data_IF_597908622708
#
_entry.id   IF_597908622708
#
_cell.length_a   1.000
_cell.length_b   1.000
_cell.length_c   1.000
_cell.angle_alpha   90.00
_cell.angle_beta   90.00
_cell.angle_gamma   90.00
#
_symmetry.space_group_name_H-M   'P 1'
#
loop_
_entity.id
_entity.type
_entity.pdbx_description
1 polymer ?
#
# COMPACT_ATOMS: atom_id res chain seq x y z
N UNK A 1 12.63 -11.15 -19.87
CA UNK A 1 12.43 -12.11 -18.88
C UNK A 1 11.31 -12.31 -18.49
N UNK A 2 10.61 -13.08 -18.21
CA UNK A 2 9.59 -13.90 -17.90
C UNK A 2 9.40 -13.74 -15.96
N UNK A 3 9.26 -13.01 -15.67
CA UNK A 3 9.59 -13.54 -13.64
C UNK A 3 8.09 -14.74 -13.18
N UNK A 4 8.26 -14.94 -12.15
CA UNK A 4 7.09 -15.92 -11.75
C UNK A 4 5.79 -15.96 -11.81
N UNK A 5 5.77 -14.33 -12.09
CA UNK A 5 4.34 -13.86 -12.23
C UNK A 5 3.83 -14.24 -14.15
N UNK A 6 2.67 -14.42 -14.27
CA UNK A 6 2.34 -14.47 -15.71
C UNK A 6 1.78 -13.10 -16.32
N UNK A 7 1.75 -12.83 -15.08
CA UNK A 7 1.93 -10.79 -15.85
C UNK A 7 1.83 -9.79 -14.49
N UNK A 8 2.72 -9.24 -14.59
CA UNK A 8 2.98 -8.24 -13.64
C UNK A 8 3.34 -6.37 -13.97
N UNK A 9 2.23 -5.43 -13.51
CA UNK A 9 2.14 -4.33 -13.63
C UNK A 9 2.44 -3.91 -12.34
N UNK A 10 3.14 -3.16 -12.51
CA UNK A 10 3.83 -2.29 -11.01
C UNK A 10 3.98 -0.87 -11.40
N UNK A 11 3.10 0.28 -10.67
CA UNK A 11 2.92 1.18 -11.37
C UNK A 11 2.99 2.35 -9.72
N UNK A 12 4.22 3.25 -10.04
CA UNK A 12 4.27 4.11 -8.74
C UNK A 12 3.86 5.47 -8.91
N UNK A 13 2.80 5.87 -7.76
CA UNK A 13 2.17 7.17 -7.88
C UNK A 13 3.17 8.24 -7.15
N UNK A 14 3.69 9.14 -7.44
CA UNK A 14 4.59 9.71 -6.07
C UNK A 14 3.63 11.39 -6.31
N UNK A 15 3.03 12.38 -5.40
CA UNK A 15 2.04 13.10 -5.71
C UNK A 15 3.32 14.30 -4.34
N UNK A 16 3.67 15.46 -4.77
CA UNK A 16 3.71 16.11 -3.09
C UNK A 16 2.35 16.43 -2.66
N UNK A 17 2.12 16.85 -1.08
CA UNK A 17 1.34 16.98 -0.12
C UNK A 17 1.78 17.79 0.49
N UNK A 18 0.90 18.71 1.27
CA UNK A 18 1.78 19.69 2.24
C UNK A 18 2.66 18.47 3.36
N UNK A 19 3.77 19.41 3.75
CA UNK A 19 4.20 18.46 4.43
C UNK A 19 4.87 17.01 4.22
N UNK A 20 4.84 16.69 3.44
CA UNK A 20 5.71 16.00 2.76
C UNK A 20 5.28 14.94 0.81
N UNK A 21 5.48 14.52 0.79
CA UNK A 21 5.22 13.51 -0.06
C UNK A 21 4.58 12.25 -0.15
N UNK A 22 3.51 11.92 -0.39
CA UNK A 22 2.74 10.64 -0.93
C UNK A 22 2.80 10.05 -1.57
N UNK A 23 3.66 8.60 -1.94
CA UNK A 23 3.81 7.36 -2.62
C UNK A 23 3.18 6.32 -2.34
N UNK A 24 2.17 6.02 -3.47
CA UNK A 24 1.46 4.75 -4.02
C UNK A 24 2.13 3.87 -4.82
N UNK A 25 2.29 2.46 -4.09
CA UNK A 25 2.40 1.54 -4.74
C UNK A 25 1.51 0.54 -5.32
N UNK A 26 1.12 0.59 -6.65
CA UNK A 26 -0.23 -0.26 -7.59
C UNK A 26 0.54 -1.11 -7.62
N UNK A 27 0.41 -2.56 -7.52
CA UNK A 27 1.25 -4.31 -8.32
C UNK A 27 -0.64 -4.31 -8.48
N UNK A 28 -0.45 -4.89 -10.35
CA UNK A 28 -1.45 -5.46 -10.61
C UNK A 28 -0.66 -7.00 -11.16
N UNK A 29 -1.08 -8.20 -10.59
CA UNK A 29 0.00 -9.38 -11.11
C UNK A 29 -1.00 -10.89 -11.07
N UNK A 30 -0.55 -11.54 -11.49
CA UNK A 30 -1.32 -12.80 -12.32
C UNK A 30 -0.34 -14.10 -11.99
N UNK A 31 -0.91 -14.96 -11.50
CA UNK A 31 0.17 -15.96 -11.32
C UNK A 31 -0.35 -16.91 -12.12
N UNK A 32 0.96 -17.93 -12.30
CA UNK A 32 0.92 -18.89 -13.24
C UNK A 32 0.20 -20.37 -12.82
N UNK A 33 0.45 -21.56 -13.59
CA UNK A 33 -0.27 -22.48 -13.53
C UNK A 33 -1.58 -23.05 -12.63
N UNK A 34 -2.75 -21.64 -13.23
CA UNK A 34 -4.15 -22.02 -13.05
C UNK A 34 -3.89 -22.12 -11.27
N UNK A 35 -5.31 -23.31 -11.62
CA UNK A 35 -5.18 -23.77 -10.02
C UNK A 35 -4.34 -23.91 -8.66
N UNK A 36 -3.44 -24.32 -9.21
CA UNK A 36 -2.32 -24.94 -8.45
C UNK A 36 -1.39 -23.08 -7.81
N UNK A 37 -1.54 -21.96 -9.34
CA UNK A 37 -1.65 -20.90 -8.78
C UNK A 37 -2.22 -20.09 -8.12
N UNK A 38 -3.43 -20.38 -7.75
CA UNK A 38 -4.52 -20.09 -6.91
C UNK A 38 -3.88 -20.38 -5.42
N UNK A 39 -3.68 -21.57 -5.34
CA UNK A 39 -3.40 -22.08 -3.66
C UNK A 39 -2.30 -22.09 -3.14
N UNK A 40 -1.41 -20.99 -4.50
CA UNK A 40 -0.04 -20.25 -3.93
C UNK A 40 -0.29 -18.58 -3.48
N UNK A 41 -1.78 -18.35 -4.02
CA UNK A 41 -2.08 -17.26 -4.06
C UNK A 41 -1.59 -16.14 -2.41
N UNK A 42 -2.21 -16.22 -1.19
CA UNK A 42 -2.13 -16.21 -0.44
C UNK A 42 -0.81 -16.58 0.40
N UNK A 43 0.33 -16.79 -0.10
CA UNK A 43 1.56 -17.11 0.64
C UNK A 43 2.17 -15.87 -0.46
N UNK A 44 1.96 -15.77 -1.66
CA UNK A 44 2.75 -14.36 -2.76
C UNK A 44 2.19 -12.98 -1.75
N UNK A 45 0.38 -13.29 -1.53
CA UNK A 45 0.32 -12.09 -1.34
C UNK A 45 0.50 -11.54 0.27
N UNK A 46 1.21 -12.40 0.93
CA UNK A 46 1.99 -12.22 2.39
C UNK A 46 3.01 -11.63 1.88
N UNK A 47 4.16 -11.96 1.23
CA UNK A 47 5.20 -11.92 0.40
C UNK A 47 4.86 -10.45 0.02
N UNK A 48 4.18 -9.85 -0.79
CA UNK A 48 3.94 -8.40 -1.39
C UNK A 48 3.90 -7.64 -0.20
N UNK A 49 2.94 -8.05 0.47
CA UNK A 49 2.82 -6.93 1.37
C UNK A 49 4.16 -7.03 2.40
N UNK A 50 4.97 -7.92 2.90
CA UNK A 50 6.12 -7.70 3.65
C UNK A 50 7.30 -6.65 2.63
N UNK A 51 7.18 -7.33 1.11
CA UNK A 51 8.13 -6.08 0.71
C UNK A 51 7.31 -5.11 0.46
N UNK A 52 6.42 -4.47 0.69
CA UNK A 52 5.61 -3.16 0.76
C UNK A 52 6.10 -2.52 1.85
N UNK A 53 5.61 -2.99 2.93
CA UNK A 53 6.01 -2.91 4.73
C UNK A 53 7.63 -2.55 4.89
N UNK A 54 8.10 -3.34 4.08
CA UNK A 54 9.76 -2.99 4.28
C UNK A 54 10.17 -1.93 3.18
N UNK A 55 9.38 -1.65 2.50
CA UNK A 55 10.19 -0.02 1.44
C UNK A 55 9.78 1.25 2.12
N UNK A 56 8.79 0.92 2.57
CA UNK A 56 7.65 1.94 3.44
C UNK A 56 8.65 1.90 4.66
N UNK A 57 9.17 1.32 5.31
CA UNK A 57 10.06 1.52 6.89
C UNK A 57 11.44 2.55 6.16
N UNK A 58 11.93 1.75 5.02
CA UNK A 58 13.15 2.12 4.33
C UNK A 58 12.92 3.48 3.97
N UNK A 59 11.90 4.02 3.65
CA UNK A 59 11.73 5.58 2.67
C UNK A 59 11.61 6.07 4.30
N UNK A 60 11.19 5.64 5.49
CA UNK A 60 10.39 6.59 7.22
C UNK A 60 12.30 6.01 7.09
N UNK A 61 12.85 5.18 7.38
CA UNK A 61 14.36 5.71 7.82
C UNK A 61 15.42 6.41 7.13
N UNK A 62 15.35 6.70 5.48
CA UNK A 62 16.06 7.73 5.40
C UNK A 62 15.31 8.67 4.97
N UNK A 63 14.20 9.29 5.05
CA UNK A 63 13.61 10.72 4.48
C UNK A 63 12.50 11.03 5.53
N UNK A 64 12.47 10.14 7.06
CA UNK A 64 11.33 10.88 8.00
C UNK A 64 10.10 10.09 7.98
N UNK A 65 9.34 9.97 8.93
CA UNK A 65 8.22 9.56 9.12
C UNK A 65 7.40 11.07 8.30
N UNK A 66 6.04 11.13 8.08
CA UNK A 66 4.98 11.76 7.71
C UNK A 66 4.67 11.88 8.81
N UNK A 67 4.61 13.77 9.43
CA UNK A 67 3.89 13.88 10.99
C UNK A 67 2.52 14.85 9.65
N UNK A 68 1.48 14.75 9.88
CA UNK A 68 0.29 15.49 9.71
C UNK A 68 0.59 16.61 10.48
N UNK A 69 0.52 17.95 9.81
CA UNK A 69 0.52 19.20 11.04
C UNK A 69 -0.80 19.20 10.66
N UNK A 70 -1.70 18.86 11.98
CA UNK A 70 -3.18 19.18 11.92
C UNK A 70 -2.91 20.54 12.74
N UNK A 71 -3.25 21.52 12.23
CA UNK A 71 -3.86 22.58 13.04
C UNK A 71 -5.04 21.94 13.55
N UNK A 72 -5.76 22.30 15.13
CA UNK A 72 -6.38 21.63 15.61
C UNK A 72 -8.10 21.65 14.66
N UNK A 73 -8.54 20.22 14.32
CA UNK A 73 -9.98 20.28 13.63
C UNK A 73 -10.59 19.63 14.52
N UNK A 74 -11.09 19.93 15.78
CA UNK A 74 -12.54 19.20 16.53
C UNK A 74 -12.88 18.39 15.65
N UNK A 75 -12.84 17.37 15.51
CA UNK A 75 -14.20 16.26 15.11
C UNK A 75 -13.90 15.09 16.16
N UNK A 76 -14.12 15.03 17.78
CA UNK A 76 -15.15 14.52 18.56
C UNK A 76 -17.20 14.35 17.71
N UNK A 77 -17.03 13.82 16.84
CA UNK A 77 -18.32 13.52 16.37
C UNK A 77 -18.57 12.09 15.87
N UNK A 78 -18.83 11.30 17.20
CA UNK A 78 -19.00 9.61 16.86
C UNK A 78 -20.39 9.92 15.66
N UNK A 79 -20.05 8.67 14.84
CA UNK A 79 -21.26 8.61 13.80
C UNK A 79 -22.80 7.54 14.43
N UNK A 80 -23.32 7.80 15.25
CA UNK A 80 -23.81 6.66 16.01
C UNK A 80 -24.81 8.17 16.91
N UNK A 81 -25.25 8.85 16.52
CA UNK A 81 -26.33 9.88 16.44
C UNK A 81 -26.23 10.53 15.08
N UNK A 82 -27.27 10.58 14.22
CA UNK A 82 -28.83 10.54 14.35
C UNK A 82 -29.56 9.70 13.17
N UNK A 83 -30.27 8.60 14.10
CA UNK A 83 -31.30 8.11 13.48
C UNK A 83 -32.18 9.27 13.16
N UNK A 84 -32.88 9.48 11.89
CA UNK A 84 -34.44 9.79 11.36
C UNK A 84 -34.31 8.55 10.01
#
# INVERSE_FOLDING_TARGET
MYGPYATWHHVHFIKEIPGGTLMEDLIRYRLPLGILGKLGAPLVKKKLEEIIRFRERALVNHFGSFKETTAPENKSVSKHQILN
#
